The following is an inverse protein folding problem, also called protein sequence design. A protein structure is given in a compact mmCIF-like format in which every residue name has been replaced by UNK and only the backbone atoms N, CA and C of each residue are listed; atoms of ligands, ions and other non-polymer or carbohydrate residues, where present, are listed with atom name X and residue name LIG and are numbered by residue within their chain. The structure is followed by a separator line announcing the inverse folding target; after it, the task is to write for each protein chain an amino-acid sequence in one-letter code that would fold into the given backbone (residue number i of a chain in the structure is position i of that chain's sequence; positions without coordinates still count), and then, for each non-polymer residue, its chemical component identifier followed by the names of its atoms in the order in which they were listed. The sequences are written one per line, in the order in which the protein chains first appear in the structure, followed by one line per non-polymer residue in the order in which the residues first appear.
data_IF_498012234634
#
_entry.id   IF_498012234634
#
_cell.length_a   1.000
_cell.length_b   1.000
_cell.length_c   1.000
_cell.angle_alpha   90.00
_cell.angle_beta   90.00
_cell.angle_gamma   90.00
#
_symmetry.space_group_name_H-M   'P 1'
#
loop_
_entity.id
_entity.type
_entity.pdbx_description
1 polymer ?
#
# COMPACT_ATOMS: atom_id res chain seq x y z
N UNK A 1 50.26 47.27 42.81
CA UNK A 1 49.11 48.27 41.75
C UNK A 1 47.68 48.52 41.97
N UNK A 2 47.55 49.08 42.66
CA UNK A 2 46.83 50.08 42.59
C UNK A 2 45.26 50.17 42.74
N UNK A 3 44.28 49.86 44.07
CA UNK A 3 43.66 51.21 44.74
C UNK A 3 41.76 50.88 44.03
N UNK A 4 41.40 50.96 45.10
CA UNK A 4 39.76 51.30 45.29
C UNK A 4 39.03 51.94 44.26
N UNK A 5 37.69 51.36 44.37
CA UNK A 5 36.13 52.70 44.20
C UNK A 5 35.37 51.73 44.40
N UNK A 6 34.34 52.69 44.73
CA UNK A 6 33.58 53.37 45.31
C UNK A 6 32.29 53.16 45.42
N UNK A 7 31.50 53.73 46.60
CA UNK A 7 29.99 53.78 46.85
C UNK A 7 29.36 54.77 46.42
N UNK A 8 28.61 54.93 45.45
CA UNK A 8 27.26 55.82 46.01
C UNK A 8 26.03 55.75 45.27
N UNK A 9 24.81 55.63 45.55
CA UNK A 9 23.84 56.07 45.35
C UNK A 9 22.78 54.69 45.18
N UNK A 10 21.95 54.64 46.08
CA UNK A 10 20.89 55.58 46.99
C UNK A 10 19.60 55.01 46.30
N UNK A 11 18.87 54.22 46.63
CA UNK A 11 17.53 54.72 46.60
C UNK A 11 16.26 55.26 45.77
N UNK A 12 15.70 54.95 45.42
CA UNK A 12 14.26 55.55 45.26
C UNK A 12 13.63 54.06 45.16
N UNK A 13 12.72 53.83 46.70
CA UNK A 13 11.14 53.46 46.48
C UNK A 13 9.96 54.01 45.81
N UNK A 14 9.51 53.36 45.00
CA UNK A 14 7.63 53.48 44.89
C UNK A 14 6.90 52.23 44.12
N UNK A 15 6.34 52.32 45.30
CA UNK A 15 4.96 51.16 45.73
C UNK A 15 4.43 50.71 44.62
N UNK A 16 4.35 49.12 44.62
CA UNK A 16 2.89 48.43 44.08
C UNK A 16 2.24 48.62 44.76
N UNK A 17 0.44 48.37 44.25
CA UNK A 17 -0.49 48.64 45.27
C UNK A 17 -0.89 47.15 45.02
N UNK A 18 -1.64 46.53 45.90
CA UNK A 18 -2.43 45.42 46.58
C UNK A 18 -3.33 44.88 45.15
N UNK A 19 -2.66 43.59 44.86
CA UNK A 19 -3.36 43.12 43.90
C UNK A 19 -5.21 42.54 44.26
N UNK A 20 -6.06 43.92 43.66
CA UNK A 20 -7.77 43.52 43.82
C UNK A 20 -8.11 42.00 43.21
N UNK A 21 -8.32 41.44 44.49
CA UNK A 21 -9.25 39.77 44.25
C UNK A 21 -10.07 40.10 43.25
N UNK A 22 -10.11 39.40 41.86
CA UNK A 22 -11.62 39.31 40.91
C UNK A 22 -12.22 38.76 41.62
N UNK A 23 -14.06 39.26 41.45
CA UNK A 23 -15.02 38.90 41.83
C UNK A 23 -15.36 38.11 40.47
N UNK A 24 -15.94 36.66 41.21
CA UNK A 24 -16.40 35.26 40.14
C UNK A 24 -16.11 35.21 38.92
N UNK A 25 -15.07 34.55 38.43
CA UNK A 25 -15.39 33.79 37.52
C UNK A 25 -16.46 33.09 37.50
N UNK A 26 -17.43 32.75 36.31
CA UNK A 26 -18.43 32.44 36.14
C UNK A 26 -18.07 30.26 36.67
N UNK A 27 -18.49 29.61 37.44
CA UNK A 27 -18.68 28.45 37.20
C UNK A 27 -18.96 28.12 36.10
N UNK A 28 -18.49 27.23 35.40
CA UNK A 28 -19.28 26.70 33.94
C UNK A 28 -20.27 25.55 34.56
N UNK A 29 -21.61 26.04 34.12
CA UNK A 29 -22.71 26.21 34.62
C UNK A 29 -22.98 24.54 34.36
N UNK A 30 -23.75 23.26 34.88
CA UNK A 30 -23.77 22.39 34.93
C UNK A 30 -23.91 21.44 33.36
N UNK A 31 -24.47 22.42 32.02
CA UNK A 31 -24.94 22.40 30.73
C UNK A 31 -23.07 21.80 29.97
N UNK A 32 -22.09 22.57 30.32
CA UNK A 32 -20.77 22.83 29.96
C UNK A 32 -19.97 21.54 30.01
N UNK A 33 -20.63 20.98 31.30
CA UNK A 33 -20.07 19.50 31.66
C UNK A 33 -20.66 18.29 31.34
N UNK A 34 -21.76 18.35 30.50
CA UNK A 34 -22.81 17.70 30.23
C UNK A 34 -22.68 17.35 28.76
N UNK A 35 -21.97 17.75 28.09
CA UNK A 35 -21.76 17.87 26.39
C UNK A 35 -20.46 17.71 26.34
N UNK A 36 -19.13 17.23 27.45
CA UNK A 36 -18.36 16.35 27.06
C UNK A 36 -18.69 15.05 26.96
N UNK A 37 -19.66 14.22 27.80
CA UNK A 37 -20.29 12.89 27.92
C UNK A 37 -20.64 12.33 26.43
N UNK A 38 -21.12 13.00 25.45
CA UNK A 38 -21.85 12.47 24.34
C UNK A 38 -21.44 12.46 22.99
N UNK A 39 -20.25 13.21 23.04
CA UNK A 39 -19.25 13.32 22.06
C UNK A 39 -18.19 11.78 21.39
N UNK A 40 -19.06 10.76 21.25
CA UNK A 40 -18.27 9.79 20.75
C UNK A 40 -17.51 9.82 19.38
N UNK A 41 -18.16 10.53 18.46
CA UNK A 41 -17.71 11.12 17.06
C UNK A 41 -17.49 12.70 16.58
N UNK A 42 -16.08 12.63 16.09
CA UNK A 42 -15.91 14.23 15.60
C UNK A 42 -17.29 14.63 14.89
N UNK A 43 -17.85 13.92 14.19
CA UNK A 43 -18.74 14.65 13.14
C UNK A 43 -20.06 14.87 13.94
N UNK A 44 -20.71 15.48 14.22
CA UNK A 44 -22.24 15.51 14.12
C UNK A 44 -23.23 16.15 13.48
N UNK A 45 -22.91 16.13 12.16
CA UNK A 45 -23.72 16.48 11.24
C UNK A 45 -23.05 15.95 9.68
N UNK A 46 -23.84 15.50 8.55
CA UNK A 46 -22.97 15.28 7.39
C UNK A 46 -22.33 14.04 7.38
N UNK A 47 -22.88 13.57 8.25
CA UNK A 47 -21.84 11.90 8.64
C UNK A 47 -22.60 11.16 7.42
N UNK A 48 -23.36 10.80 6.66
CA UNK A 48 -24.59 10.26 5.78
C UNK A 48 -23.20 10.45 4.43
N UNK A 49 -22.67 11.62 4.22
CA UNK A 49 -22.15 11.97 3.00
C UNK A 49 -20.40 11.49 2.98
N UNK A 50 -19.91 11.95 4.82
CA UNK A 50 -18.90 11.66 4.83
C UNK A 50 -18.70 9.57 4.49
N UNK A 51 -19.68 8.90 5.36
CA UNK A 51 -19.80 7.27 5.19
C UNK A 51 -20.02 7.21 3.25
N UNK A 52 -20.65 7.50 3.05
CA UNK A 52 -20.43 7.37 1.51
C UNK A 52 -19.37 7.41 0.61
N UNK A 53 -18.41 9.00 0.96
CA UNK A 53 -17.60 9.12 0.02
C UNK A 53 -16.22 8.10 0.64
N UNK A 54 -16.23 7.68 1.96
CA UNK A 54 -15.36 7.02 2.49
C UNK A 54 -15.47 5.52 1.98
N UNK A 55 -16.46 5.06 1.90
CA UNK A 55 -17.01 3.82 1.58
C UNK A 55 -16.63 3.89 0.17
N UNK A 56 -17.33 4.63 -1.03
CA UNK A 56 -17.07 4.86 -2.49
C UNK A 56 -15.12 4.33 -2.25
N UNK A 57 -14.55 5.56 -1.75
CA UNK A 57 -12.96 5.65 -1.14
C UNK A 57 -12.35 4.28 -1.27
N UNK A 58 -12.46 3.38 -0.41
CA UNK A 58 -12.31 2.37 -0.38
C UNK A 58 -12.90 1.03 -1.31
N UNK A 59 -13.72 1.12 -1.36
CA UNK A 59 -14.27 0.20 -3.01
C UNK A 59 -13.63 0.76 -3.77
N UNK A 60 -13.14 1.39 -4.23
CA UNK A 60 -12.48 1.51 -5.62
C UNK A 60 -11.23 1.76 -5.52
N UNK A 61 -10.16 1.22 -3.98
CA UNK A 61 -9.56 0.98 -3.73
C UNK A 61 -9.41 -1.03 -3.87
N UNK A 62 -10.54 -1.66 -3.45
CA UNK A 62 -10.71 -3.14 -3.71
C UNK A 62 -11.20 -3.42 -5.08
N UNK A 63 -12.09 -2.69 -6.13
CA UNK A 63 -12.03 -2.66 -7.69
C UNK A 63 -10.71 -2.65 -7.88
N UNK A 64 -9.48 -1.57 -7.57
CA UNK A 64 -8.15 -1.32 -8.21
C UNK A 64 -7.55 -2.78 -7.84
N UNK A 65 -7.54 -3.36 -7.21
CA UNK A 65 -6.82 -4.53 -6.56
C UNK A 65 -7.50 -5.87 -7.36
N UNK A 66 -8.93 -6.05 -7.45
CA UNK A 66 -9.53 -6.74 -8.57
C UNK A 66 -9.02 -7.09 -9.73
N UNK A 67 -9.03 -5.45 -10.65
CA UNK A 67 -9.31 -5.16 -11.55
C UNK A 67 -7.67 -5.32 -12.18
N UNK A 68 -6.33 -5.51 -11.32
CA UNK A 68 -5.27 -5.56 -11.09
C UNK A 68 -4.83 -6.15 -11.88
N UNK A 69 -5.58 -7.75 -11.67
CA UNK A 69 -4.92 -8.98 -12.23
C UNK A 69 -3.80 -9.78 -11.91
N UNK A 70 -3.94 -9.72 -10.42
CA UNK A 70 -3.16 -10.36 -9.35
C UNK A 70 -3.37 -11.84 -9.65
N UNK A 71 -5.06 -11.89 -9.57
CA UNK A 71 -5.63 -13.01 -9.18
C UNK A 71 -6.95 -13.26 -10.00
N UNK A 72 -7.39 -14.45 -10.27
CA UNK A 72 -8.84 -14.12 -11.43
C UNK A 72 -9.68 -14.26 -10.07
N UNK A 73 -10.50 -12.73 -10.94
CA UNK A 73 -11.78 -12.64 -9.61
C UNK A 73 -11.46 -12.57 -8.04
N UNK A 74 -10.56 -11.43 -7.71
CA UNK A 74 -10.82 -11.36 -5.79
C UNK A 74 -11.80 -10.61 -5.91
N UNK A 75 -13.15 -10.80 -6.12
CA UNK A 75 -14.65 -10.18 -6.10
C UNK A 75 -15.15 -10.30 -4.06
N UNK A 76 -14.04 -11.42 -3.37
CA UNK A 76 -14.10 -11.13 -1.94
C UNK A 76 -13.60 -10.07 -1.66
N UNK A 77 -12.55 -9.07 -2.10
CA UNK A 77 -12.35 -7.49 -1.59
C UNK A 77 -13.88 -6.56 -1.12
N UNK A 78 -14.93 -6.76 -2.01
CA UNK A 78 -15.93 -5.94 -1.64
C UNK A 78 -16.55 -6.36 -0.52
N UNK A 79 -16.97 -7.28 -0.53
CA UNK A 79 -17.81 -7.49 1.27
C UNK A 79 -16.76 -7.76 2.49
N UNK A 80 -15.36 -7.85 1.98
CA UNK A 80 -14.28 -7.58 3.40
C UNK A 80 -14.43 -5.85 3.58
N UNK A 81 -14.04 -4.90 2.37
CA UNK A 81 -14.38 -3.46 3.06
C UNK A 81 -15.73 -3.24 3.23
N UNK A 82 -16.50 -3.62 2.74
CA UNK A 82 -18.36 -3.91 3.17
C UNK A 82 -18.49 -3.78 5.31
N UNK A 83 -17.83 -5.10 4.94
CA UNK A 83 -17.62 -5.75 6.80
C UNK A 83 -16.51 -4.53 7.89
N UNK A 84 -15.63 -4.37 6.72
CA UNK A 84 -14.34 -3.17 7.90
C UNK A 84 -15.23 -2.26 7.55
N UNK A 85 -15.68 -1.34 6.66
CA UNK A 85 -16.09 0.04 7.24
C UNK A 85 -18.07 -0.23 8.01
N UNK A 86 -18.28 -1.41 8.14
CA UNK A 86 -19.47 -1.49 8.95
C UNK A 86 -19.02 -1.68 10.36
N UNK A 87 -17.86 -2.31 10.52
CA UNK A 87 -17.12 -2.41 11.55
C UNK A 87 -16.52 -1.28 12.57
N UNK A 88 -15.85 -0.62 11.34
CA UNK A 88 -15.20 0.35 11.46
C UNK A 88 -16.07 2.02 12.25
N UNK A 89 -17.22 2.10 11.37
CA UNK A 89 -18.19 2.80 11.82
C UNK A 89 -18.93 2.67 12.84
N UNK A 90 -19.27 1.12 13.54
CA UNK A 90 -19.57 0.92 14.98
C UNK A 90 -18.79 1.38 15.85
N UNK A 91 -17.96 0.52 15.61
CA UNK A 91 -16.55 1.22 16.63
C UNK A 91 -16.50 3.01 16.90
N UNK A 92 -16.36 3.45 15.95
CA UNK A 92 -16.03 5.15 16.34
C UNK A 92 -17.34 5.38 16.87
N UNK A 93 -18.68 5.28 16.85
CA UNK A 93 -19.34 5.14 17.86
C UNK A 93 -19.78 4.52 19.31
N UNK A 94 -18.62 3.95 19.21
CA UNK A 94 -18.46 3.35 20.70
C UNK A 94 -17.50 3.41 21.73
N UNK A 95 -17.74 3.03 23.07
CA UNK A 95 -17.28 3.68 24.39
C UNK A 95 -15.81 3.41 24.29
N UNK A 96 -15.55 2.18 23.73
CA UNK A 96 -14.34 1.16 24.22
C UNK A 96 -13.14 1.67 24.00
N UNK A 97 -11.83 1.73 24.09
CA UNK A 97 -10.64 2.48 24.15
C UNK A 97 -10.15 1.60 22.64
N UNK A 98 -8.39 2.42 22.27
CA UNK A 98 -8.47 2.01 21.35
C UNK A 98 -7.64 0.49 21.28
N UNK A 99 -7.34 -0.17 22.57
CA UNK A 99 -6.87 -1.37 22.74
C UNK A 99 -7.89 -2.23 22.51
N UNK A 100 -9.37 -2.36 23.06
CA UNK A 100 -10.04 -3.33 22.70
C UNK A 100 -10.55 -3.02 20.89
N UNK A 101 -10.71 -2.32 20.54
CA UNK A 101 -10.83 -1.59 18.64
C UNK A 101 -10.14 -2.28 18.01
N UNK A 102 -8.44 -2.66 18.48
CA UNK A 102 -7.38 -3.08 17.57
C UNK A 102 -7.95 -4.32 17.61
N UNK A 103 -7.77 -5.38 18.60
CA UNK A 103 -7.96 -6.18 19.28
C UNK A 103 -9.07 -6.79 18.47
N UNK A 104 -10.09 -6.78 18.79
CA UNK A 104 -11.47 -6.45 18.59
C UNK A 104 -11.89 -6.69 16.71
N UNK A 105 -11.04 -5.59 16.03
CA UNK A 105 -11.04 -5.89 14.99
C UNK A 105 -9.81 -6.85 14.20
N UNK A 106 -8.99 -7.02 14.97
CA UNK A 106 -8.19 -8.20 14.40
C UNK A 106 -8.87 -9.57 14.39
N UNK A 107 -9.68 -9.31 15.66
CA UNK A 107 -10.50 -11.34 15.59
C UNK A 107 -11.38 -11.32 14.50
N UNK A 108 -12.34 -10.21 15.02
CA UNK A 108 -13.67 -10.15 13.89
C UNK A 108 -13.15 -10.09 12.26
N UNK A 109 -12.38 -9.58 12.12
CA UNK A 109 -11.40 -9.50 10.04
C UNK A 109 -11.09 -10.67 9.90
N UNK A 110 -10.32 -11.05 10.71
CA UNK A 110 -9.62 -12.80 10.31
C UNK A 110 -10.79 -13.72 10.48
N UNK A 111 -11.86 -13.70 11.57
CA UNK A 111 -13.08 -15.03 11.72
C UNK A 111 -13.86 -13.96 10.00
N UNK A 112 -14.21 -13.02 9.65
CA UNK A 112 -15.03 -12.61 8.96
C UNK A 112 -14.25 -12.54 7.52
N UNK A 113 -12.93 -12.48 7.21
CA UNK A 113 -12.27 -12.37 5.62
C UNK A 113 -12.23 -14.70 5.67
N UNK A 114 -11.35 -14.73 6.44
CA UNK A 114 -11.64 -16.67 6.64
C UNK A 114 -13.08 -16.76 6.48
N UNK A 115 -14.43 -16.61 6.31
CA UNK A 115 -15.24 -16.81 6.33
C UNK A 115 -15.99 -16.77 4.91
N UNK A 116 -15.43 -15.64 4.70
CA UNK A 116 -15.24 -15.60 2.56
C UNK A 116 -14.94 -16.09 2.15
N UNK A 117 -13.61 -16.48 2.54
CA UNK A 117 -12.31 -17.73 1.73
C UNK A 117 -12.89 -18.71 1.66
N UNK A 118 -13.35 -19.58 2.42
CA UNK A 118 -13.99 -20.42 2.58
C UNK A 118 -15.14 -20.82 1.42
N UNK A 119 -15.37 -19.68 0.85
CA UNK A 119 -16.66 -19.65 -0.17
C UNK A 119 -15.83 -19.58 -1.45
N UNK A 120 -14.62 -19.39 -1.67
CA UNK A 120 -13.51 -19.54 -2.64
C UNK A 120 -13.04 -20.59 -3.12
N UNK A 121 -13.29 -21.31 -1.85
CA UNK A 121 -12.23 -22.93 -1.94
C UNK A 121 -12.98 -23.36 -3.01
N UNK A 122 -12.42 -23.88 -4.53
CA UNK A 122 -12.71 -24.79 -5.42
C UNK A 122 -13.04 -26.14 -5.19
N UNK A 123 -13.97 -27.06 -5.56
CA UNK A 123 -13.74 -28.26 -5.38
C UNK A 123 -12.09 -28.76 -5.37
N UNK A 124 -11.62 -28.58 -4.56
CA UNK A 124 -9.95 -29.33 -4.08
C UNK A 124 -10.01 -30.54 -3.47
N UNK A 125 -9.57 -31.56 -4.40
CA UNK A 125 -9.48 -33.01 -3.45
C UNK A 125 -9.15 -32.96 -2.50
N UNK A 126 -8.08 -32.11 -1.82
CA UNK A 126 -7.64 -32.47 0.06
C UNK A 126 -9.09 -31.91 0.65
N UNK A 127 -10.08 -31.06 0.24
CA UNK A 127 -11.29 -30.95 0.44
C UNK A 127 -12.02 -31.96 0.71
N UNK A 128 -12.06 -33.01 -0.26
CA UNK A 128 -13.02 -34.02 0.09
C UNK A 128 -12.20 -35.49 1.14
N UNK A 129 -10.93 -35.39 1.23
CA UNK A 129 -10.63 -36.27 2.20
C UNK A 129 -10.68 -35.75 3.76
N UNK A 130 -10.98 -34.80 3.49
CA UNK A 130 -11.75 -34.24 5.15
C UNK A 130 -13.21 -33.89 5.41
N UNK A 131 -13.70 -34.11 4.02
CA UNK A 131 -15.45 -34.40 4.55
C UNK A 131 -15.54 -36.31 4.07
N UNK A 132 -14.92 -36.81 3.68
CA UNK A 132 -14.81 -38.45 3.87
C UNK A 132 -14.63 -38.88 5.82
N UNK A 133 -14.21 -38.22 6.31
CA UNK A 133 -13.72 -38.48 8.03
C UNK A 133 -14.45 -37.73 8.33
N UNK A 134 -15.82 -37.37 8.07
CA UNK A 134 -16.58 -36.79 8.44
C UNK A 134 -17.09 -35.17 8.98
N UNK A 135 -15.67 -34.58 8.28
CA UNK A 135 -15.54 -33.22 8.71
C UNK A 135 -16.73 -32.84 8.11
N UNK A 136 -17.57 -31.50 8.94
CA UNK A 136 -18.42 -30.61 7.63
C UNK A 136 -17.64 -30.31 6.45
N UNK A 137 -18.03 -29.32 5.07
CA UNK A 137 -18.03 -29.25 4.19
C UNK A 137 -16.84 -27.96 4.38
N UNK A 138 -17.94 -26.80 5.11
CA UNK A 138 -17.24 -25.47 5.63
C UNK A 138 -15.87 -25.62 6.66
N UNK A 139 -16.09 -26.35 7.50
CA UNK A 139 -14.86 -26.54 8.28
C UNK A 139 -13.97 -27.19 7.95
N UNK A 140 -14.26 -28.36 6.97
CA UNK A 140 -13.17 -28.89 5.49
C UNK A 140 -12.33 -27.81 4.90
N UNK A 141 -12.91 -26.87 4.59
CA UNK A 141 -12.44 -25.41 3.30
C UNK A 141 -11.67 -24.73 4.54
N UNK A 142 -12.15 -24.45 5.76
CA UNK A 142 -11.71 -23.49 6.45
C UNK A 142 -10.06 -24.09 6.88
N UNK A 143 -10.22 -25.66 7.33
CA UNK A 143 -8.77 -26.15 7.49
C UNK A 143 -7.95 -26.90 6.33
N UNK A 144 -8.36 -26.58 4.96
CA UNK A 144 -7.41 -26.22 3.66
C UNK A 144 -6.77 -25.46 3.79
N UNK A 145 -7.76 -24.22 4.08
CA UNK A 145 -7.09 -22.40 3.91
C UNK A 145 -5.95 -22.54 5.22
N UNK A 146 -6.19 -23.12 6.78
CA UNK A 146 -5.50 -23.05 7.50
C UNK A 146 -4.25 -23.68 6.69
N UNK A 147 -4.40 -25.03 6.56
CA UNK A 147 -3.09 -25.76 6.28
C UNK A 147 -2.81 -25.10 4.82
N UNK A 148 -3.25 -24.28 3.64
CA UNK A 148 -2.04 -23.75 2.92
C UNK A 148 -1.29 -22.65 3.12
N UNK A 149 -1.94 -21.36 4.62
CA UNK A 149 -1.43 -20.87 5.16
C UNK A 149 -0.18 -20.95 5.66
N UNK A 150 -0.49 -22.20 6.41
CA UNK A 150 1.08 -22.84 7.17
C UNK A 150 1.66 -23.06 6.10
N UNK A 151 1.57 -23.99 5.12
CA UNK A 151 2.81 -24.28 4.24
C UNK A 151 3.13 -22.98 3.65
N UNK A 152 2.63 -22.31 3.50
CA UNK A 152 3.32 -20.75 2.93
C UNK A 152 4.32 -19.89 4.02
N UNK A 153 4.02 -20.17 5.41
CA UNK A 153 4.63 -19.51 6.26
C UNK A 153 6.01 -20.92 6.65
N UNK A 154 6.05 -21.61 6.35
CA UNK A 154 7.06 -22.25 6.52
C UNK A 154 8.12 -22.27 5.35
N UNK A 155 7.22 -22.24 4.22
CA UNK A 155 7.86 -22.14 3.23
C UNK A 155 8.76 -20.69 2.69
N UNK A 156 8.47 -19.31 3.32
CA UNK A 156 8.97 -18.14 3.80
C UNK A 156 9.66 -18.34 4.55
N UNK A 157 9.49 -19.44 5.61
CA UNK A 157 10.84 -19.61 6.74
C UNK A 157 11.62 -19.83 6.32
N UNK A 158 12.10 -21.01 5.36
CA UNK A 158 13.18 -21.60 4.47
C UNK A 158 13.66 -21.17 3.24
N UNK A 159 13.02 -19.81 3.05
CA UNK A 159 13.42 -19.25 1.78
C UNK A 159 12.91 -19.44 0.36
N UNK A 160 11.77 -20.37 0.23
CA UNK A 160 11.73 -21.71 -0.44
C UNK A 160 10.18 -20.44 -1.33
N UNK A 161 10.06 -20.25 -2.79
CA UNK A 161 9.15 -19.39 -2.85
C UNK A 161 7.77 -20.21 -2.94
N UNK A 162 6.34 -19.64 -2.73
CA UNK A 162 5.30 -20.59 -2.27
C UNK A 162 4.49 -19.30 -3.32
N UNK A 163 4.03 -20.17 -4.63
CA UNK A 163 2.79 -19.33 -5.25
C UNK A 163 0.98 -19.89 -4.81
N UNK A 164 0.82 -19.26 -3.75
CA UNK A 164 -0.50 -19.94 -3.38
C UNK A 164 -1.67 -18.10 -3.47
N UNK A 165 -2.16 -18.40 -4.98
CA UNK A 165 -3.43 -17.23 -4.66
C UNK A 165 -4.18 -17.70 -3.94
N UNK A 166 -4.68 -18.46 -2.76
CA UNK A 166 -5.60 -18.25 -1.29
C UNK A 166 -4.99 -17.39 -0.31
N UNK A 167 -3.31 -18.16 -0.09
CA UNK A 167 -2.82 -16.96 0.54
C UNK A 167 -2.71 -15.40 0.18
N UNK A 168 -2.21 -14.93 -1.04
CA UNK A 168 -2.26 -13.82 -1.47
C UNK A 168 -3.71 -13.40 -1.17
N UNK A 169 -4.94 -13.77 -1.79
CA UNK A 169 -6.32 -13.24 -1.09
C UNK A 169 -6.26 -13.16 -0.41
N UNK A 170 -5.96 -13.80 1.31
CA UNK A 170 -6.32 -13.90 2.06
C UNK A 170 -5.42 -12.51 2.53
N UNK A 171 -3.71 -12.59 2.38
CA UNK A 171 -3.38 -11.37 3.30
C UNK A 171 -3.94 -9.52 2.27
N UNK A 172 -4.33 -9.85 1.45
CA UNK A 172 -4.35 -8.69 0.81
C UNK A 172 -5.89 -8.30 1.19
N UNK A 173 -6.87 -9.47 1.62
CA UNK A 173 -8.04 -9.50 2.33
C UNK A 173 -8.26 -8.75 3.35
N UNK A 174 -6.81 -9.19 4.50
CA UNK A 174 -6.56 -8.95 5.95
C UNK A 174 -6.08 -7.32 5.57
N UNK A 175 -5.09 -6.87 4.78
CA UNK A 175 -5.15 -5.92 4.24
C UNK A 175 -6.18 -4.35 4.36
N UNK A 176 -6.56 -4.94 3.57
CA UNK A 176 -8.09 -4.24 3.13
C UNK A 176 -9.07 -3.91 4.62
N UNK A 177 -9.13 -5.00 4.79
CA UNK A 177 -10.35 -4.97 6.32
C UNK A 177 -9.27 -3.80 7.44
N UNK A 178 -8.18 -3.81 7.53
CA UNK A 178 -7.53 -3.21 8.58
C UNK A 178 -7.41 -1.71 7.83
N UNK A 179 -6.99 -1.57 6.42
CA UNK A 179 -7.02 -0.22 6.52
C UNK A 179 -8.54 0.51 6.19
N UNK A 180 -9.53 -0.35 5.81
CA UNK A 180 -10.91 0.27 5.66
C UNK A 180 -11.43 0.34 7.14
N UNK A 181 -11.15 -0.63 8.20
CA UNK A 181 -11.29 -0.17 9.22
C UNK A 181 -10.54 0.97 10.02
N UNK A 182 -9.29 1.01 10.00
CA UNK A 182 -8.68 2.23 10.57
C UNK A 182 -9.23 3.26 10.06
N UNK A 183 -9.11 3.23 8.66
CA UNK A 183 -9.70 4.70 7.51
C UNK A 183 -11.34 5.47 8.34
N UNK A 184 -12.26 4.53 8.97
CA UNK A 184 -13.57 4.30 9.31
C UNK A 184 -12.93 4.96 10.54
N UNK A 185 -12.17 4.41 11.36
CA UNK A 185 -12.17 5.14 12.78
C UNK A 185 -11.61 6.25 13.06
N UNK A 186 -10.60 6.26 12.11
CA UNK A 186 -9.49 8.06 12.28
C UNK A 186 -10.33 8.90 11.62
N UNK A 187 -11.02 8.38 10.86
CA UNK A 187 -12.00 9.75 9.93
C UNK A 187 -12.79 10.18 10.88
N UNK A 188 -13.87 9.41 11.56
CA UNK A 188 -15.21 9.70 11.68
C UNK A 188 -14.91 9.69 13.51
N UNK A 189 -14.36 8.97 14.23
CA UNK A 189 -14.08 9.35 15.66
C UNK A 189 -12.90 10.45 16.22
N UNK A 190 -11.72 10.94 15.33
CA UNK A 190 -10.84 11.78 15.41
C UNK A 190 -10.80 12.96 14.54
N UNK A 191 -11.77 13.03 13.36
CA UNK A 191 -11.76 13.85 12.34
C UNK A 191 -10.18 13.86 11.84
N UNK A 192 -9.48 12.85 11.48
CA UNK A 192 -8.16 12.91 10.82
C UNK A 192 -8.58 12.22 9.47
N UNK A 193 -9.31 13.22 9.00
CA UNK A 193 -9.56 12.68 7.11
C UNK A 193 -8.03 12.22 6.55
N UNK A 194 -7.10 13.00 6.77
CA UNK A 194 -6.50 13.28 5.84
C UNK A 194 -5.42 11.88 6.23
N UNK A 195 -5.34 10.91 7.08
CA UNK A 195 -4.88 9.62 7.68
C UNK A 195 -5.91 8.56 7.25
N UNK A 196 -6.89 8.97 6.80
CA UNK A 196 -8.01 7.82 6.41
C UNK A 196 -7.80 8.19 4.73
N UNK A 197 -7.51 9.31 3.99
CA UNK A 197 -7.18 8.98 2.60
C UNK A 197 -5.60 8.49 2.64
N UNK A 198 -4.45 8.97 3.11
CA UNK A 198 -3.06 8.85 2.44
C UNK A 198 -3.42 6.75 2.97
N UNK A 199 -3.85 6.00 3.91
CA UNK A 199 -3.86 5.14 3.93
C UNK A 199 -4.23 4.18 3.00
N UNK A 200 -5.40 4.43 2.26
CA UNK A 200 -5.47 3.90 1.10
C UNK A 200 -5.03 4.21 -0.45
N UNK A 201 -4.36 5.77 0.03
CA UNK A 201 -4.08 6.71 -0.90
C UNK A 201 -2.49 5.84 -1.63
N UNK A 202 -1.90 5.35 -0.59
CA UNK A 202 -0.68 4.80 -0.45
C UNK A 202 -0.95 3.01 -1.60
N UNK A 203 -2.00 2.52 -0.76
CA UNK A 203 -2.29 1.34 -1.42
C UNK A 203 -2.41 1.17 -3.07
N UNK A 204 -3.51 2.22 -3.45
CA UNK A 204 -4.08 2.10 -4.90
C UNK A 204 -2.72 2.49 -5.45
N UNK A 205 -1.72 3.82 -5.00
CA UNK A 205 -0.82 4.01 -5.92
C UNK A 205 -0.01 3.08 -6.10
N UNK A 206 0.61 2.13 -5.02
CA UNK A 206 1.59 1.05 -4.88
C UNK A 206 1.05 0.00 -6.22
N UNK A 207 -0.22 -0.33 -5.78
CA UNK A 207 -1.12 -1.21 -6.81
C UNK A 207 -1.40 -0.49 -8.32
N UNK A 208 -1.65 0.73 -8.52
CA UNK A 208 -1.19 1.32 -9.78
C UNK A 208 0.25 1.06 -10.40
N UNK A 209 1.30 1.53 -9.48
CA UNK A 209 2.22 1.40 -10.54
C UNK A 209 2.79 -0.46 -10.68
N UNK A 210 2.50 -1.32 -9.87
CA UNK A 210 3.07 -2.35 -10.26
C UNK A 210 1.63 -3.66 -10.81
N UNK A 211 0.24 -3.03 -11.02
CA UNK A 211 -0.32 -4.25 -11.13
C UNK A 211 0.33 -4.39 -12.79
N UNK A 212 -0.31 -5.65 -13.14
CA UNK A 212 -0.59 -6.52 -14.22
C UNK A 212 -0.71 -5.74 -15.56
N UNK A 213 -2.56 -5.09 -15.21
CA UNK A 213 -3.44 -5.00 -15.87
C UNK A 213 -3.11 -3.03 -15.08
N UNK A 214 -3.55 -2.27 -16.61
CA UNK A 214 -3.75 -0.79 -16.29
C UNK A 214 -4.63 -0.47 -15.48
N UNK A 215 -4.46 -0.01 -14.31
CA UNK A 215 -5.64 0.35 -13.49
C UNK A 215 -5.61 1.85 -13.02
N UNK A 216 -5.04 2.79 -13.88
CA UNK A 216 -5.12 4.27 -13.79
C UNK A 216 -6.26 4.98 -13.57
N UNK A 217 -7.13 4.54 -14.16
CA UNK A 217 -8.35 5.16 -14.25
C UNK A 217 -9.38 5.14 -12.69
N UNK A 218 -8.99 3.93 -12.24
CA UNK A 218 -9.51 3.81 -10.46
C UNK A 218 -8.77 4.71 -9.73
N UNK A 219 -7.28 4.80 -10.13
CA UNK A 219 -6.50 5.81 -9.08
C UNK A 219 -6.93 7.37 -9.26
N UNK A 220 -7.12 7.79 -10.92
CA UNK A 220 -7.65 8.76 -11.28
C UNK A 220 -9.31 8.95 -10.16
N UNK A 221 -9.72 8.44 -10.08
CA UNK A 221 -11.71 8.08 -9.89
C UNK A 221 -11.24 8.23 -8.17
N UNK A 222 -10.50 7.81 -7.24
CA UNK A 222 -9.80 7.65 -6.10
C UNK A 222 -9.26 9.05 -5.79
N UNK A 223 -8.75 9.56 -6.18
CA UNK A 223 -8.02 11.37 -6.50
C UNK A 223 -9.18 12.04 -6.05
N UNK A 224 -10.44 12.12 -7.24
CA UNK A 224 -11.24 12.77 -6.92
C UNK A 224 -11.98 12.51 -5.85
N UNK A 225 -12.55 11.16 -5.78
CA UNK A 225 -13.33 11.11 -4.49
C UNK A 225 -12.63 11.54 -3.18
N UNK A 226 -11.33 11.37 -2.97
CA UNK A 226 -10.69 12.02 -2.26
C UNK A 226 -10.38 13.27 -1.78
N UNK A 227 -10.85 13.95 -2.92
CA UNK A 227 -10.51 15.14 -2.46
C UNK A 227 -12.34 16.02 -2.60
N UNK A 228 -12.91 15.31 -2.72
CA UNK A 228 -14.04 15.33 -2.47
C UNK A 228 -14.62 15.47 -1.38
N UNK A 229 -14.09 14.24 -0.54
CA UNK A 229 -14.25 13.32 1.16
C UNK A 229 -13.67 14.67 1.62
N UNK A 230 -12.40 15.17 1.11
CA UNK A 230 -11.53 16.49 1.71
C UNK A 230 -12.11 17.58 2.06
N UNK A 231 -13.13 17.78 1.00
CA UNK A 231 -13.78 19.42 0.80
C UNK A 231 -15.37 19.07 1.87
N UNK A 232 -15.72 17.71 1.45
CA UNK A 232 -16.92 17.56 2.30
C UNK A 232 -16.68 18.05 3.62
N UNK A 233 -15.97 16.78 4.49
CA UNK A 233 -15.11 17.09 5.35
C UNK A 233 -15.32 18.45 6.46
N UNK A 234 -14.31 19.24 5.39
CA UNK A 234 -13.79 20.67 5.81
C UNK A 234 -15.41 21.62 5.72
N UNK A 235 -15.73 21.67 5.07
CA UNK A 235 -17.06 22.56 5.35
C UNK A 235 -18.01 22.09 6.14
N UNK A 236 -18.08 20.91 6.68
CA UNK A 236 -18.92 19.82 7.43
C UNK A 236 -18.51 20.45 8.79
N UNK A 237 -16.77 20.68 9.32
CA UNK A 237 -16.21 21.13 10.33
C UNK A 237 -16.00 22.79 10.13
N UNK A 238 -16.28 23.04 9.13
CA UNK A 238 -16.80 24.89 9.36
C UNK A 238 -17.74 25.21 9.42
N UNK A 239 -19.09 24.80 9.22
CA UNK A 239 -20.61 24.53 9.95
C UNK A 239 -20.77 24.19 11.49
N UNK A 240 -20.06 23.04 11.98
CA UNK A 240 -19.85 23.24 13.33
C UNK A 240 -19.37 24.79 14.15
N UNK A 241 -17.99 25.15 13.56
CA UNK A 241 -17.92 26.03 13.89
C UNK A 241 -18.41 27.07 13.84
N UNK A 242 -19.17 27.77 12.58
CA UNK A 242 -19.81 28.85 12.51
C UNK A 242 -21.26 28.47 13.41
N UNK A 243 -21.88 27.94 13.66
CA UNK A 243 -23.24 27.67 14.45
C UNK A 243 -22.62 27.83 15.78
N UNK A 244 -21.34 27.02 16.16
CA UNK A 244 -20.86 27.65 17.55
C UNK A 244 -20.24 29.10 17.68
N UNK A 245 -19.80 29.62 16.60
CA UNK A 245 -19.78 31.33 16.91
C UNK A 245 -20.83 32.14 16.53
N UNK A 246 -22.16 31.50 16.23
CA UNK A 246 -23.46 31.92 15.76
C UNK A 246 -23.31 32.79 14.61
N UNK A 247 -22.64 32.87 13.67
CA UNK A 247 -22.32 33.13 12.70
C UNK A 247 -23.72 32.56 11.26
N UNK A 248 -24.23 33.08 10.82
CA UNK A 248 -25.45 32.95 9.75
C UNK A 248 -24.76 32.33 8.40
N UNK A 249 -25.08 31.45 7.83
CA UNK A 249 -24.85 30.79 6.64
C UNK A 249 -25.90 30.35 5.35
N UNK A 250 -25.50 30.27 4.00
CA UNK A 250 -26.93 30.01 3.56
C UNK A 250 -27.14 28.95 3.68
N UNK A 251 -28.32 28.01 3.78
CA UNK A 251 -28.47 26.59 3.57
C UNK A 251 -28.35 25.70 2.17
N UNK A 252 -28.24 26.46 1.61
CA UNK A 252 -27.62 25.69 0.01
C UNK A 252 -26.42 26.24 -0.16
N UNK A 253 -25.35 26.23 0.92
CA UNK A 253 -23.93 26.23 0.77
C UNK A 253 -23.31 24.65 -0.08
N UNK A 254 -24.06 23.95 0.30
CA UNK A 254 -23.55 22.40 0.57
C UNK A 254 -23.53 22.16 -1.33
N UNK A 255 -24.38 22.37 -1.72
CA UNK A 255 -24.25 22.30 -2.60
C UNK A 255 -23.44 22.75 -3.69
N UNK A 256 -23.31 24.46 -3.91
CA UNK A 256 -22.29 25.68 -4.52
C UNK A 256 -20.72 25.03 -3.91
N UNK A 257 -20.72 24.63 -2.62
CA UNK A 257 -19.31 24.26 -2.56
C UNK A 257 -19.36 22.96 -3.03
N UNK A 258 -19.67 22.21 -2.64
CA UNK A 258 -19.85 20.57 -3.93
C UNK A 258 -18.86 20.81 -5.12
N UNK A 259 -20.06 21.44 -5.69
CA UNK A 259 -20.32 21.41 -7.08
C UNK A 259 -18.84 22.24 -7.31
N UNK A 260 -18.82 23.40 -6.36
CA UNK A 260 -17.38 23.85 -6.79
C UNK A 260 -15.85 23.20 -6.56
N UNK A 261 -15.94 22.51 -5.69
CA UNK A 261 -14.68 21.35 -5.40
C UNK A 261 -14.82 20.34 -6.15
N UNK A 262 -15.56 20.10 -7.37
CA UNK A 262 -16.02 18.90 -8.36
C UNK A 262 -14.84 19.46 -9.40
N UNK A 263 -14.92 20.97 -9.73
CA UNK A 263 -13.87 22.29 -10.84
C UNK A 263 -12.98 21.76 -10.11
N UNK A 264 -12.53 22.26 -8.99
CA UNK A 264 -11.15 22.94 -8.51
C UNK A 264 -10.11 21.10 -8.35
N UNK A 265 -11.10 20.21 -8.26
CA UNK A 265 -10.63 18.41 -8.04
C UNK A 265 -9.89 18.00 -9.69
N UNK A 266 -10.90 18.70 -10.38
CA UNK A 266 -10.65 18.54 -11.66
C UNK A 266 -9.17 19.46 -12.15
N UNK A 267 -9.36 20.26 -11.75
CA UNK A 267 -7.78 21.19 -11.98
C UNK A 267 -7.08 21.09 -11.37
N UNK A 268 -7.17 20.14 -10.19
CA UNK A 268 -5.18 20.03 -9.58
C UNK A 268 -5.09 18.54 -10.03
N UNK A 269 -6.24 17.56 -10.41
CA UNK A 269 -6.01 16.24 -11.00
C UNK A 269 -5.22 16.55 -12.37
N UNK A 270 -5.55 17.23 -13.25
CA UNK A 270 -5.16 17.93 -14.56
C UNK A 270 -3.55 18.71 -14.08
N UNK A 271 -3.71 19.67 -13.28
CA UNK A 271 -1.96 20.12 -13.28
C UNK A 271 -1.02 18.49 -12.58
N UNK A 272 -1.61 17.71 -11.83
CA UNK A 272 -0.82 17.00 -11.21
C UNK A 272 -0.75 15.87 -12.30
N UNK A 273 -0.90 15.55 -13.13
CA UNK A 273 -1.14 14.77 -14.80
C UNK A 273 0.10 15.47 -15.27
N UNK A 274 0.20 16.75 -15.40
CA UNK A 274 1.13 17.28 -16.24
C UNK A 274 2.44 17.42 -15.80
N UNK A 275 2.43 17.88 -14.29
CA UNK A 275 3.46 17.98 -13.46
C UNK A 275 4.99 17.31 -14.16
N UNK A 276 4.95 16.03 -14.05
CA UNK A 276 5.95 15.19 -14.02
C UNK A 276 6.85 15.48 -15.86
N UNK A 277 6.03 15.92 -16.30
CA UNK A 277 6.93 16.58 -17.48
C UNK A 277 8.07 17.70 -17.23
N UNK A 278 7.57 18.47 -16.25
CA UNK A 278 8.42 19.77 -15.77
C UNK A 278 9.97 19.48 -15.05
N UNK A 279 10.19 18.18 -14.23
CA UNK A 279 11.02 17.63 -13.36
C UNK A 279 11.94 16.86 -13.03
N UNK A 280 12.29 16.03 -14.83
CA UNK A 280 13.19 15.34 -14.64
C UNK A 280 14.41 16.05 -14.78
N UNK A 281 14.93 16.09 -13.67
CA UNK A 281 16.58 16.69 -13.09
C UNK A 281 17.39 15.91 -12.76
N UNK A 282 18.61 15.42 -13.18
CA UNK A 282 19.44 14.07 -12.65
C UNK A 282 19.79 14.46 -11.29
N UNK A 283 19.75 15.53 -10.39
CA UNK A 283 19.85 16.11 -9.19
C UNK A 283 18.65 15.19 -8.43
N UNK A 284 17.77 15.55 -8.53
CA UNK A 284 16.23 14.76 -7.97
C UNK A 284 16.29 13.24 -8.18
N UNK A 285 16.64 12.86 -8.77
CA UNK A 285 16.87 11.24 -8.93
C UNK A 285 18.02 10.74 -8.43
N UNK A 286 19.03 11.21 -7.79
CA UNK A 286 20.25 11.62 -7.04
C UNK A 286 19.94 11.27 -5.18
N UNK A 287 18.63 12.29 -5.22
CA UNK A 287 18.28 12.25 -3.77
C UNK A 287 17.54 11.10 -3.78
N UNK A 288 16.79 10.83 -4.69
CA UNK A 288 15.92 9.46 -4.26
C UNK A 288 16.93 8.14 -4.54
N UNK A 289 17.64 8.35 -4.80
CA UNK A 289 18.83 6.89 -5.12
C UNK A 289 18.64 6.06 -3.97
N UNK A 290 18.77 6.50 -2.25
CA UNK A 290 18.63 5.56 -1.32
C UNK A 290 17.13 4.73 -1.11
N UNK A 291 16.49 5.41 -1.29
CA UNK A 291 14.98 5.19 -1.45
C UNK A 291 14.47 4.32 -2.42
N UNK A 292 15.01 4.53 -3.48
CA UNK A 292 14.79 3.36 -4.98
C UNK A 292 15.78 2.52 -4.25
N UNK A 293 16.91 2.04 -3.90
CA UNK A 293 17.43 0.92 -4.01
C UNK A 293 17.13 0.36 -2.48
N UNK A 294 16.35 0.66 -1.92
CA UNK A 294 15.32 0.05 -0.67
C UNK A 294 14.15 -0.61 -1.38
N UNK A 295 13.88 0.34 -1.44
CA UNK A 295 12.28 -0.25 -2.60
C UNK A 295 12.33 -1.07 -3.83
N UNK A 296 14.02 -1.09 -4.54
CA UNK A 296 13.89 -2.25 -5.52
C UNK A 296 14.35 -3.78 -4.90
N UNK A 297 15.27 -3.49 -3.30
CA UNK A 297 15.57 -4.53 -2.79
C UNK A 297 14.11 -5.40 -2.20
N UNK A 298 12.95 -4.22 -1.49
CA UNK A 298 12.02 -4.66 -1.24
C UNK A 298 11.32 -5.56 -2.17
N UNK A 299 11.12 -4.93 -3.45
CA UNK A 299 10.41 -5.20 -4.44
C UNK A 299 11.02 -6.44 -5.44
N UNK A 300 12.08 -6.90 -4.94
CA UNK A 300 12.95 -8.44 -5.23
C UNK A 300 12.39 -9.49 -4.46
N UNK A 301 12.38 -8.96 -3.13
CA UNK A 301 11.92 -9.83 -1.73
C UNK A 301 10.55 -10.22 -2.43
N UNK A 302 9.89 -9.05 -2.03
CA UNK A 302 8.47 -9.55 -2.93
C UNK A 302 8.26 -10.45 -3.94
N UNK A 303 9.02 -9.94 -5.15
CA UNK A 303 8.77 -10.63 -6.50
C UNK A 303 8.68 -12.13 -5.42
N UNK A 304 9.99 -12.73 -5.05
CA UNK A 304 10.63 -14.13 -4.52
C UNK A 304 9.86 -14.49 -3.49
N UNK A 305 8.75 -13.71 -3.01
CA UNK A 305 7.70 -14.71 -2.15
C UNK A 305 6.78 -15.18 -3.31
N UNK A 306 6.36 -13.71 -4.37
CA UNK A 306 5.19 -14.37 -5.15
C UNK A 306 5.16 -14.48 -6.50
N UNK A 307 6.71 -15.49 -6.57
CA UNK A 307 6.86 -15.33 -8.26
C UNK A 307 6.10 -15.89 -9.42
N UNK A 308 5.29 -15.90 -8.62
CA UNK A 308 3.75 -16.74 -9.97
C UNK A 308 2.77 -16.06 -9.84
N UNK A 309 2.29 -14.97 -9.03
CA UNK A 309 1.05 -14.34 -9.12
C UNK A 309 0.80 -14.02 -10.32
N UNK A 310 -0.11 -14.01 -11.40
CA UNK A 310 -0.51 -14.20 -12.11
C UNK A 310 0.66 -14.44 -13.44
N UNK A 311 0.43 -15.35 -14.38
CA UNK A 311 1.23 -15.54 -15.78
C UNK A 311 1.06 -15.63 -16.72
N UNK A 312 0.38 -14.02 -16.58
CA UNK A 312 0.27 -12.98 -17.81
C UNK A 312 1.14 -11.77 -18.01
N UNK A 313 2.31 -12.57 -18.73
CA UNK A 313 2.88 -11.48 -19.48
C UNK A 313 3.25 -9.47 -18.66
N UNK A 314 4.53 -9.95 -17.94
CA UNK A 314 4.80 -8.65 -17.63
C UNK A 314 5.93 -8.26 -18.27
N UNK A 315 5.74 -7.12 -19.56
CA UNK A 315 6.78 -6.93 -20.22
C UNK A 315 7.66 -7.09 -19.87
N UNK A 316 8.92 -7.82 -20.09
CA UNK A 316 10.25 -8.48 -19.35
C UNK A 316 10.43 -7.35 -19.44
N UNK A 317 11.19 -6.87 -18.23
CA UNK A 317 12.49 -6.60 -17.80
C UNK A 317 13.25 -7.75 -17.69
N UNK A 318 14.61 -8.13 -18.53
CA UNK A 318 15.48 -8.79 -18.96
C UNK A 318 16.33 -9.04 -17.83
N UNK A 319 15.71 -9.70 -16.68
CA UNK A 319 15.97 -10.24 -15.32
C UNK A 319 16.38 -11.87 -15.72
N UNK A 320 17.29 -12.42 -16.06
CA UNK A 320 17.52 -13.86 -15.63
C UNK A 320 18.00 -14.35 -14.58
N UNK A 321 17.00 -14.94 -13.93
CA UNK A 321 17.31 -14.71 -12.46
C UNK A 321 17.66 -16.54 -12.17
N UNK A 322 17.84 -16.81 -11.07
CA UNK A 322 18.34 -18.68 -10.36
C UNK A 322 16.91 -19.13 -10.69
N UNK A 323 15.53 -19.19 -11.41
CA UNK A 323 15.33 -20.07 -11.43
C UNK A 323 14.26 -19.57 -12.90
N UNK A 324 14.02 -20.77 -13.65
CA UNK A 324 13.20 -20.79 -14.44
C UNK A 324 11.63 -21.83 -14.90
N UNK A 325 10.74 -21.01 -14.51
CA UNK A 325 9.66 -21.50 -14.62
C UNK A 325 9.02 -22.08 -16.29
N UNK A 326 8.20 -23.34 -16.56
CA UNK A 326 8.27 -23.49 -18.15
C UNK A 326 6.50 -22.80 -17.53
N UNK A 327 6.44 -21.80 -18.52
CA UNK A 327 5.59 -20.75 -18.99
C UNK A 327 5.44 -20.87 -20.22
N UNK A 328 4.25 -20.61 -20.63
CA UNK A 328 3.73 -19.76 -22.17
C UNK A 328 4.45 -19.19 -22.88
N UNK A 329 4.18 -18.48 -24.26
CA UNK A 329 4.35 -17.43 -24.93
C UNK A 329 5.10 -16.03 -24.12
N UNK A 330 6.54 -15.91 -24.21
CA UNK A 330 6.96 -15.01 -23.22
C UNK A 330 6.47 -13.50 -24.16
N UNK A 331 6.22 -12.58 -23.84
CA UNK A 331 6.25 -11.00 -24.26
C UNK A 331 7.39 -10.21 -24.70
N UNK A 332 8.06 -10.14 -25.61
CA UNK A 332 9.38 -9.27 -25.74
C UNK A 332 8.92 -8.11 -26.52
N UNK A 333 9.29 -7.38 -25.73
CA UNK A 333 9.15 -5.57 -26.48
C UNK A 333 10.35 -5.43 -27.74
N UNK A 334 10.28 -4.45 -28.31
CA UNK A 334 10.55 -3.72 -29.47
C UNK A 334 12.09 -3.08 -28.36
N UNK A 335 12.25 -3.50 -27.35
CA UNK A 335 12.92 -2.28 -26.19
C UNK A 335 14.37 -2.42 -26.88
N UNK A 336 15.55 -2.19 -27.17
CA UNK A 336 17.22 -2.77 -27.31
C UNK A 336 17.57 -3.10 -25.87
N UNK A 337 17.99 -3.92 -26.06
CA UNK A 337 18.78 -4.98 -24.31
C UNK A 337 20.32 -4.38 -24.62
N UNK A 338 20.40 -4.72 -25.89
CA UNK A 338 21.84 -4.80 -25.95
C UNK A 338 22.19 -4.70 -27.74
N UNK A 339 23.78 -4.13 -27.85
CA UNK A 339 24.12 -4.62 -29.37
C UNK A 339 25.43 -5.10 -29.10
N UNK A 340 25.32 -6.34 -30.27
CA UNK A 340 26.68 -7.38 -30.25
C UNK A 340 27.06 -6.75 -31.92
N UNK A 341 28.62 -6.53 -31.62
CA UNK A 341 29.22 -6.83 -32.82
C UNK A 341 29.83 -8.09 -32.46
N UNK A 342 29.52 -9.31 -33.82
CA UNK A 342 30.68 -10.21 -34.19
C UNK A 342 30.43 -10.51 -35.12
N UNK A 343 31.56 -11.53 -35.15
CA UNK A 343 31.81 -12.25 -37.01
C UNK A 343 30.83 -13.44 -37.06
N UNK A 344 30.05 -14.16 -36.41
CA UNK A 344 29.26 -15.46 -35.96
C UNK A 344 28.53 -15.28 -34.55
N UNK A 345 27.43 -15.98 -34.84
CA UNK A 345 26.38 -16.14 -33.49
C UNK A 345 24.68 -15.67 -33.74
N UNK A 346 24.10 -16.66 -33.28
CA UNK A 346 22.89 -16.58 -33.09
C UNK A 346 21.99 -16.96 -31.59
N UNK A 347 22.96 -16.92 -30.63
CA UNK A 347 22.50 -17.49 -29.32
C UNK A 347 23.56 -16.78 -28.52
N UNK A 348 23.31 -15.88 -27.58
CA UNK A 348 24.06 -14.98 -26.49
C UNK A 348 23.76 -15.72 -25.03
N UNK A 349 24.39 -16.64 -24.41
CA UNK A 349 24.48 -17.47 -23.44
C UNK A 349 24.21 -16.03 -22.65
N UNK A 350 23.03 -16.39 -20.82
CA UNK A 350 22.49 -15.45 -20.61
C UNK A 350 23.08 -16.40 -18.86
N UNK A 351 21.72 -17.31 -18.59
CA UNK A 351 21.67 -18.33 -17.78
C UNK A 351 21.96 -19.93 -18.13
N UNK A 352 21.78 -20.70 -17.34
CA UNK A 352 22.24 -22.21 -17.49
C UNK A 352 21.46 -22.64 -15.85
N UNK A 353 20.50 -23.36 -16.47
CA UNK A 353 19.57 -24.33 -15.49
C UNK A 353 19.99 -25.63 -15.56
N UNK A 354 20.77 -26.18 -14.00
CA UNK A 354 20.99 -27.63 -14.53
C UNK A 354 19.92 -28.31 -13.64
N UNK A 355 18.87 -28.09 -12.69
CA UNK A 355 17.92 -28.70 -12.40
C UNK A 355 16.55 -28.46 -12.19
N UNK A 356 16.04 -29.86 -13.16
CA UNK A 356 14.44 -29.62 -13.15
C UNK A 356 13.78 -30.48 -12.06
N UNK A 357 12.81 -29.39 -11.01
CA UNK A 357 12.08 -29.73 -10.22
C UNK A 357 10.70 -30.62 -10.73
N UNK A 358 10.49 -30.94 -11.82
CA UNK A 358 8.77 -31.27 -12.12
C UNK A 358 8.08 -29.99 -12.64
N UNK A 359 8.53 -29.17 -12.31
CA UNK A 359 7.96 -27.37 -12.47
C UNK A 359 8.55 -26.18 -12.98
N UNK A 360 9.99 -26.21 -12.57
CA UNK A 360 10.75 -25.13 -12.84
C UNK A 360 12.30 -25.78 -13.32
N UNK A 361 12.97 -24.99 -13.67
CA UNK A 361 14.32 -25.22 -13.80
C UNK A 361 14.87 -24.46 -13.10
N UNK A 362 16.23 -24.75 -11.96
CA UNK A 362 17.38 -24.32 -11.12
C UNK A 362 18.35 -23.99 -11.82
N UNK A 363 18.99 -23.00 -11.24
CA UNK A 363 20.72 -22.71 -11.02
C UNK A 363 21.17 -22.77 -9.75
N UNK A 364 21.79 -24.05 -9.99
CA UNK A 364 22.07 -25.09 -8.62
C UNK A 364 23.68 -24.19 -7.95
N UNK A 365 24.27 -23.29 -9.06
CA UNK A 365 25.19 -22.84 -8.99
C UNK A 365 26.08 -22.06 -7.20
N UNK A 366 26.70 -22.91 -6.52
CA UNK A 366 26.76 -22.47 -5.09
C UNK A 366 27.91 -21.05 -5.23
N UNK A 367 28.61 -20.77 -6.59
CA UNK A 367 29.73 -19.72 -5.87
C UNK A 367 29.11 -19.11 -7.08
N UNK A 368 29.34 -17.71 -6.93
CA UNK A 368 29.52 -16.22 -8.04
C UNK A 368 31.03 -15.85 -8.32
N UNK A 369 30.99 -15.70 -9.20
CA UNK A 369 32.64 -15.23 -9.39
C UNK A 369 32.89 -13.93 -9.82
N UNK A 370 32.86 -12.71 -9.85
CA UNK A 370 32.89 -11.80 -10.21
C UNK A 370 34.55 -11.35 -10.60
N UNK A 371 34.48 -11.10 -12.46
CA UNK A 371 35.92 -11.16 -13.10
C UNK A 371 35.94 -9.52 -13.02
N UNK A 372 37.50 -8.95 -13.18
CA UNK A 372 38.09 -7.68 -13.63
C UNK A 372 37.38 -7.13 -15.30
N UNK A 373 38.01 -5.83 -15.35
CA UNK A 373 38.13 -5.32 -16.66
C UNK A 373 38.98 -5.84 -17.53
N UNK A 374 39.48 -6.74 -18.38
CA UNK A 374 40.45 -7.28 -19.24
C UNK A 374 41.03 -8.89 -18.76
N UNK A 375 39.87 -9.12 -17.55
CA UNK A 375 40.37 -10.82 -17.02
C UNK A 375 40.00 -11.71 -17.47
N UNK A 376 41.16 -12.77 -18.10
CA UNK A 376 40.87 -13.84 -18.80
C UNK A 376 39.76 -15.10 -18.07
N UNK A 377 38.75 -14.91 -18.25
CA UNK A 377 37.34 -15.84 -17.60
C UNK A 377 37.83 -17.30 -17.94
N UNK A 378 38.34 -18.30 -17.15
CA UNK A 378 38.45 -19.90 -17.45
C UNK A 378 37.11 -20.66 -18.19
N UNK A 379 37.44 -20.71 -19.42
CA UNK A 379 36.56 -21.32 -20.45
C UNK A 379 37.24 -22.49 -20.81
N UNK A 380 35.92 -23.80 -20.37
CA UNK A 380 36.20 -25.08 -20.96
C UNK A 380 36.55 -25.43 -22.28
N UNK A 381 37.92 -25.92 -23.04
CA UNK A 381 38.12 -26.08 -23.97
C UNK A 381 37.60 -27.13 -24.81
N UNK A 382 36.42 -27.06 -25.32
CA UNK A 382 36.16 -28.22 -26.60
C UNK A 382 36.13 -27.89 -27.80
N UNK A 383 37.19 -29.61 -27.74
CA UNK A 383 37.87 -29.50 -29.37
C UNK A 383 36.63 -29.28 -30.60
N UNK A 384 35.64 -29.05 -30.85
CA UNK A 384 34.54 -28.44 -31.90
C UNK A 384 34.07 -26.68 -31.47
N UNK A 385 34.73 -26.36 -30.51
CA UNK A 385 34.62 -24.70 -30.71
C UNK A 385 36.09 -23.75 -31.63
N UNK A 386 35.58 -22.66 -32.14
CA UNK A 386 36.46 -21.47 -32.99
C UNK A 386 36.16 -20.47 -32.08
N UNK A 387 37.38 -20.00 -32.06
CA UNK A 387 37.87 -18.53 -31.11
C UNK A 387 36.81 -17.18 -31.95
N UNK A 388 35.59 -16.60 -31.30
CA UNK A 388 35.41 -15.81 -32.15
C UNK A 388 35.39 -14.58 -31.29
N UNK A 389 35.54 -13.38 -31.77
CA UNK A 389 35.41 -11.43 -31.21
C UNK A 389 34.43 -11.53 -31.25
N UNK A 390 33.85 -11.16 -30.15
CA UNK A 390 32.68 -10.42 -30.29
C UNK A 390 32.56 -8.64 -28.96
N UNK A 391 31.79 -8.06 -29.57
CA UNK A 391 31.85 -6.84 -28.90
C UNK A 391 30.62 -6.26 -28.32
N UNK A 392 30.18 -6.77 -27.11
CA UNK A 392 28.88 -6.19 -26.48
C UNK A 392 28.49 -5.14 -25.89
N UNK A 393 27.58 -4.68 -26.31
CA UNK A 393 27.46 -2.67 -25.95
C UNK A 393 25.98 -2.98 -25.00
N UNK A 394 25.86 -2.96 -23.94
CA UNK A 394 24.56 -3.14 -23.08
C UNK A 394 23.89 -1.86 -22.96
N UNK A 395 22.69 -1.76 -23.25
CA UNK A 395 21.81 -0.86 -23.86
C UNK A 395 20.45 -0.37 -23.12
N UNK A 396 20.33 -1.19 -21.54
CA UNK A 396 19.48 -1.78 -20.55
C UNK A 396 20.35 -2.10 -19.22
N UNK A 397 19.84 -2.30 -17.92
CA UNK A 397 20.36 -2.96 -17.01
C UNK A 397 20.01 -4.39 -17.15
N UNK A 398 20.81 -5.43 -17.49
CA UNK A 398 20.84 -6.57 -17.45
C UNK A 398 20.66 -7.96 -16.00
N UNK A 399 20.98 -7.19 -15.20
CA UNK A 399 21.41 -8.03 -14.45
C UNK A 399 23.16 -8.66 -14.28
N UNK A 400 23.32 -9.82 -13.65
CA UNK A 400 24.95 -10.40 -13.88
C UNK A 400 24.87 -11.28 -15.02
N UNK A 401 25.02 -11.04 -15.84
CA UNK A 401 24.53 -11.57 -17.52
C UNK A 401 26.56 -12.13 -17.84
N UNK A 402 26.64 -13.10 -18.31
CA UNK A 402 28.04 -13.12 -18.77
C UNK A 402 27.39 -14.16 -20.44
N UNK A 403 27.98 -13.01 -21.79
CA UNK A 403 27.65 -13.30 -22.61
C UNK A 403 29.18 -13.63 -23.21
#
# INVERSE_FOLDING_TARGET
MTITANQRGLNRADQRPPLRSQPNAPEPGPAVAEDTRLGLAHFREGITGIILLLGMLYLLLAFSLDAAGWVANMGILIPVVLGALAMGVLMSYSRFDGFFMLSHSLSTGLAWVFFWMTRLVSEEPRVLVFVEHGIPDLQARAYFLLERWLEWVEAALTGTASNDNYVFMLEISFLLWWLAYLGAWTVLRHGFVWRGVMLAGVAILVNSYYAPQPVIGLLVTFCIVALLLLAWTNLVSNRQRWRFERIRFNQDIAFDFMRNSIYYAIVVISIAFIAPNLGRSAQFNQWLAPINQRWESATEEWNRLYQGINRQTIPVQTAFGRSLTLGGERNVTAQPVMQVASVEGRYWRAVAYDTFTGRQWLNTAAAEVEYDANETIPVINWTARSIVTQTVTMLAPSGNILF
#
